data_IF_784737385680
#
_entry.id   IF_784737385680
#
_cell.length_a   1.000
_cell.length_b   1.000
_cell.length_c   1.000
_cell.angle_alpha   90.00
_cell.angle_beta   90.00
_cell.angle_gamma   90.00
#
_symmetry.space_group_name_H-M   'P 1'
#
loop_
_entity.id
_entity.type
_entity.pdbx_description
1 polymer ?
#
# COMPACT_ATOMS: atom_id res chain seq x y z
N UNK A 1 14.29 2.84 -11.26
CA UNK A 1 13.26 2.29 -9.75
C UNK A 1 12.53 3.82 -9.54
N UNK A 2 11.02 3.27 -9.19
CA UNK A 2 9.96 4.42 -8.52
C UNK A 2 10.37 4.72 -7.19
N UNK A 3 10.35 5.86 -6.74
CA UNK A 3 10.55 6.15 -5.59
C UNK A 3 9.34 5.74 -4.61
N UNK A 4 9.45 5.25 -3.67
CA UNK A 4 8.08 4.21 -2.54
C UNK A 4 6.98 5.87 -2.67
N UNK A 5 7.20 6.93 -2.41
CA UNK A 5 6.84 7.61 -1.89
C UNK A 5 5.78 8.03 -3.21
N UNK A 6 6.32 8.37 -4.51
CA UNK A 6 5.33 8.00 -5.53
C UNK A 6 4.13 6.93 -5.83
N UNK A 7 4.67 5.82 -4.84
CA UNK A 7 3.52 4.72 -4.85
C UNK A 7 2.92 5.25 -4.33
N UNK A 8 2.84 5.50 -3.07
CA UNK A 8 1.78 6.28 -1.46
C UNK A 8 0.77 7.07 -2.34
N UNK A 9 1.35 7.72 -3.25
CA UNK A 9 1.37 9.19 -3.50
C UNK A 9 0.05 9.09 -4.96
N UNK A 10 0.05 8.33 -5.74
CA UNK A 10 -0.73 7.74 -6.60
C UNK A 10 -1.92 7.41 -5.59
N UNK A 11 -1.92 6.51 -4.38
CA UNK A 11 -3.35 6.25 -4.15
C UNK A 11 -3.76 6.99 -3.32
N UNK A 12 -2.70 8.31 -2.64
CA UNK A 12 -3.37 9.49 -1.83
C UNK A 12 -4.33 10.47 -2.53
N UNK A 13 -3.20 11.09 -3.84
CA UNK A 13 -4.07 11.36 -4.65
C UNK A 13 -5.47 10.92 -5.30
N UNK A 14 -5.70 9.75 -5.54
CA UNK A 14 -7.27 9.20 -5.99
C UNK A 14 -8.20 9.31 -5.31
N UNK A 15 -7.55 9.09 -3.93
CA UNK A 15 -8.35 8.96 -2.76
C UNK A 15 -8.76 10.53 -2.51
N UNK A 16 -8.14 11.07 -2.84
CA UNK A 16 -8.26 12.79 -2.22
C UNK A 16 -9.11 13.41 -3.10
N UNK A 17 -8.92 13.33 -4.90
CA UNK A 17 -9.71 13.31 -6.16
C UNK A 17 -11.45 12.86 -5.75
N UNK A 18 -11.59 12.02 -4.55
CA UNK A 18 -12.76 10.91 -4.14
C UNK A 18 -13.36 11.63 -3.47
N UNK A 19 -13.02 13.06 -2.80
CA UNK A 19 -13.22 13.25 -1.38
C UNK A 19 -12.98 12.40 -0.35
N UNK A 20 -12.44 11.43 -0.41
CA UNK A 20 -11.84 10.26 0.52
C UNK A 20 -10.79 10.25 1.68
N UNK A 21 -9.87 11.51 0.96
CA UNK A 21 -7.98 11.66 1.45
C UNK A 21 -8.08 12.09 2.90
N UNK A 22 -9.09 12.19 3.56
CA UNK A 22 -9.05 12.44 5.13
C UNK A 22 -9.17 10.90 6.11
N UNK A 23 -9.85 10.28 5.19
CA UNK A 23 -10.11 8.87 5.64
C UNK A 23 -8.75 8.06 5.80
N UNK A 24 -8.07 8.33 4.90
CA UNK A 24 -6.65 7.47 4.33
C UNK A 24 -5.24 7.81 5.47
N UNK A 25 -5.57 7.19 6.68
CA UNK A 25 -4.78 7.99 7.92
C UNK A 25 -3.19 7.67 8.37
N UNK A 26 -2.72 6.56 7.04
CA UNK A 26 -1.65 6.20 7.44
C UNK A 26 -0.78 6.09 6.27
N UNK A 27 0.74 5.17 6.04
CA UNK A 27 1.46 5.59 4.85
C UNK A 27 0.87 4.01 3.98
N UNK A 28 1.25 4.22 3.02
CA UNK A 28 0.26 3.13 2.10
C UNK A 28 0.72 1.61 2.04
N UNK A 29 2.21 1.23 2.99
CA UNK A 29 2.85 -0.06 3.13
C UNK A 29 4.28 0.13 3.56
N UNK A 30 5.00 -1.25 4.11
CA UNK A 30 6.14 -1.47 4.29
C UNK A 30 6.87 -2.09 3.19
N UNK A 31 7.94 -2.69 4.08
CA UNK A 31 8.85 -3.90 3.33
C UNK A 31 8.51 -5.06 4.75
N UNK A 32 8.14 -6.03 4.11
CA UNK A 32 8.57 -7.24 4.74
C UNK A 32 9.18 -8.44 4.82
N UNK A 33 10.21 -9.15 5.57
CA UNK A 33 10.52 -10.26 5.41
C UNK A 33 10.94 -11.00 6.94
N UNK A 34 12.27 -10.99 7.14
CA UNK A 34 12.43 -11.28 8.40
C UNK A 34 11.50 -10.15 9.75
N UNK A 35 11.31 -9.66 9.55
CA UNK A 35 10.55 -8.77 10.10
C UNK A 35 8.87 -8.48 9.73
N UNK A 36 8.21 -8.55 10.78
CA UNK A 36 6.82 -7.89 9.89
C UNK A 36 6.66 -6.89 9.29
N UNK A 37 7.48 -5.28 10.01
CA UNK A 37 7.96 -4.08 9.89
C UNK A 37 9.38 -3.69 9.09
N UNK A 38 9.84 -4.01 8.15
CA UNK A 38 11.32 -3.71 7.56
C UNK A 38 11.32 -2.28 6.29
N UNK A 39 12.53 -1.80 6.10
CA UNK A 39 12.49 -1.11 4.88
C UNK A 39 12.22 -2.19 3.53
N UNK A 40 11.99 -1.44 2.56
CA UNK A 40 11.26 0.21 2.74
C UNK A 40 10.17 0.47 3.49
N UNK A 41 9.64 1.77 3.82
CA UNK A 41 8.26 2.08 4.32
C UNK A 41 7.67 2.70 2.88
N UNK A 42 6.47 2.31 3.04
CA UNK A 42 5.89 3.13 1.61
C UNK A 42 5.08 4.14 2.06
N UNK A 43 5.33 5.15 2.65
CA UNK A 43 4.53 6.83 2.61
C UNK A 43 4.91 7.52 2.38
N UNK A 44 4.32 9.27 2.21
CA UNK A 44 4.55 9.75 1.54
C UNK A 44 5.68 10.48 1.98
N UNK A 45 6.86 10.23 2.96
CA UNK A 45 7.80 10.82 3.47
C UNK A 45 9.11 10.00 3.34
N UNK A 46 8.87 8.95 2.41
CA UNK A 46 10.07 8.09 2.43
C UNK A 46 10.81 8.54 1.23
N UNK A 47 12.25 8.51 1.23
CA UNK A 47 13.11 8.66 0.17
C UNK A 47 13.75 7.48 -0.61
N UNK A 48 13.30 5.96 0.09
CA UNK A 48 13.51 5.00 -0.64
C UNK A 48 12.95 4.99 -2.68
N UNK A 49 14.41 4.62 -3.13
CA UNK A 49 13.94 3.95 -4.65
C UNK A 49 13.56 2.48 -4.17
N UNK A 50 12.43 2.30 -5.25
CA UNK A 50 11.98 0.73 -5.36
C UNK A 50 12.96 -0.05 -6.23
N UNK A 51 13.46 -0.77 -5.53
CA UNK A 51 14.55 -2.14 -6.70
C UNK A 51 14.20 -3.55 -6.91
N UNK A 52 14.13 -3.87 -8.17
CA UNK A 52 14.08 -5.76 -7.87
C UNK A 52 14.23 -6.48 -6.42
N UNK A 53 13.67 -7.22 -6.57
CA UNK A 53 13.01 -7.75 -5.44
C UNK A 53 12.82 -7.62 -3.88
N UNK A 54 12.37 -6.32 -3.76
CA UNK A 54 12.13 -5.49 -2.46
C UNK A 54 10.43 -6.57 -2.79
N UNK A 55 10.52 -6.26 -1.23
CA UNK A 55 9.05 -7.67 -0.93
C UNK A 55 8.32 -6.33 -0.04
N UNK A 56 7.75 -5.50 -0.50
CA UNK A 56 6.46 -4.77 0.26
C UNK A 56 5.06 -4.91 0.30
N UNK A 57 4.29 -4.36 0.98
CA UNK A 57 2.37 -4.50 1.21
C UNK A 57 2.46 -3.46 0.70
N UNK A 58 1.30 -3.66 0.15
CA UNK A 58 0.56 -2.23 -0.56
C UNK A 58 -0.88 -2.71 0.07
N UNK A 59 -1.32 -1.37 0.68
CA UNK A 59 -2.31 -1.75 1.83
C UNK A 59 -3.36 -0.56 2.24
N UNK A 60 -3.75 -0.03 0.94
CA UNK A 60 -4.71 1.36 1.35
C UNK A 60 -5.81 0.76 2.59
N UNK A 61 -6.07 1.66 3.54
CA UNK A 61 -7.28 1.67 4.25
C UNK A 61 -7.66 2.87 4.63
N UNK A 62 -9.31 2.70 4.72
CA UNK A 62 -10.24 3.99 4.86
C UNK A 62 -11.06 4.15 5.89
N UNK A 63 -10.94 4.76 7.47
CA UNK A 63 -11.46 4.49 8.66
C UNK A 63 -12.29 5.85 8.66
N UNK A 64 -13.59 5.54 8.35
CA UNK A 64 -14.73 6.30 8.71
C UNK A 64 -14.95 6.12 10.31
N UNK A 65 -14.75 7.52 11.43
CA UNK A 65 -15.07 7.53 12.34
C UNK A 65 -16.67 6.97 12.70
N UNK A 66 -16.84 6.46 14.01
CA UNK A 66 -17.90 5.98 14.30
C UNK A 66 -18.91 5.18 13.50
N UNK A 67 -18.29 4.44 12.18
CA UNK A 67 -19.15 3.97 11.41
C UNK A 67 -18.72 2.62 11.04
N UNK A 68 -17.37 2.74 10.11
CA UNK A 68 -16.71 1.08 10.14
C UNK A 68 -15.08 1.42 9.14
N UNK A 69 -14.03 0.73 8.98
CA UNK A 69 -13.29 0.78 7.92
C UNK A 69 -13.35 0.20 7.21
N UNK A 70 -12.26 -0.36 6.06
CA UNK A 70 -12.01 -1.47 5.42
C UNK A 70 -10.37 -1.23 5.04
N UNK A 71 -9.68 -2.15 4.99
CA UNK A 71 -8.35 -1.67 4.21
C UNK A 71 -8.23 -3.50 3.31
N UNK A 72 -7.41 -3.03 2.11
CA UNK A 72 -7.28 -3.68 1.69
C UNK A 72 -5.96 -4.04 0.92
N UNK A 73 -5.58 -5.33 1.54
CA UNK A 73 -3.67 -5.46 1.59
C UNK A 73 -3.20 -6.70 0.69
N UNK A 74 -2.06 -6.55 0.29
CA UNK A 74 -1.30 -7.12 -0.48
C UNK A 74 0.10 -7.29 -0.33
N UNK A 75 0.55 -8.48 -0.16
CA UNK A 75 2.40 -8.61 -0.34
C UNK A 75 2.72 -8.30 -1.78
N UNK A 76 3.38 -7.59 -2.26
CA UNK A 76 4.30 -8.02 -3.67
C UNK A 76 5.50 -8.07 -3.63
N UNK A 77 6.06 -8.79 -4.77
CA UNK A 77 7.83 -8.58 -4.97
C UNK A 77 7.68 -7.70 -6.33
N UNK A 78 8.69 -6.56 -5.76
CA UNK A 78 9.30 -5.73 -7.26
C UNK A 78 10.12 -6.53 -8.38
N UNK A 79 9.87 -6.87 -9.29
CA UNK A 79 10.60 -7.03 -10.55
C UNK A 79 10.74 -5.60 -11.21
N UNK A 80 11.84 -5.73 -12.48
CA UNK A 80 12.19 -4.84 -13.32
C UNK A 80 11.69 -3.73 -13.77
N UNK A 81 10.35 -4.11 -14.75
CA UNK A 81 9.03 -3.13 -15.11
C UNK A 81 8.03 -3.70 -14.57
N UNK A 82 7.42 -4.60 -13.90
CA UNK A 82 6.99 -5.25 -12.63
C UNK A 82 6.71 -5.52 -11.43
N UNK A 83 5.71 -5.63 -11.17
CA UNK A 83 5.08 -6.46 -10.14
C UNK A 83 4.53 -7.92 -9.83
N UNK A 84 5.02 -8.78 -9.34
CA UNK A 84 4.38 -9.92 -8.78
C UNK A 84 3.33 -9.91 -7.69
N UNK A 85 2.55 -10.62 -7.36
CA UNK A 85 1.37 -10.42 -6.31
C UNK A 85 1.40 -11.84 -5.84
N UNK A 86 1.94 -11.65 -3.82
CA UNK A 86 1.75 -12.67 -4.16
C UNK A 86 0.26 -13.46 -3.16
N UNK A 87 -0.43 -12.66 -3.05
CA UNK A 87 -1.74 -12.68 -2.57
C UNK A 87 -2.42 -12.96 -3.46
N UNK A 88 -3.29 -14.13 -3.23
CA UNK A 88 -4.54 -14.47 -4.84
C UNK A 88 -5.63 -14.98 -3.32
N UNK A 89 -6.12 -13.97 -3.40
CA UNK A 89 -7.16 -13.76 -2.27
C UNK A 89 -8.34 -13.12 -3.38
N UNK A 90 -9.60 -12.74 -3.30
CA UNK A 90 -10.49 -12.13 -4.03
C UNK A 90 -10.66 -10.52 -3.16
N UNK A 91 -10.48 -9.43 -4.15
CA UNK A 91 -10.68 -8.20 -4.16
C UNK A 91 -12.27 -7.77 -3.46
N UNK A 92 -12.72 -8.49 -4.13
CA UNK A 92 -14.11 -8.33 -4.13
C UNK A 92 -14.79 -8.42 -2.38
N UNK A 93 -15.57 -7.64 -2.23
CA UNK A 93 -16.46 -7.31 -1.04
C UNK A 93 -17.20 -9.22 -0.79
N UNK A 94 -16.36 -9.91 -0.13
CA UNK A 94 -17.62 -11.14 1.08
C UNK A 94 -18.24 -10.87 1.85
N UNK A 95 -19.78 -11.57 1.77
CA UNK A 95 -20.44 -11.57 2.13
C UNK A 95 -20.95 -12.33 3.40
N UNK A 96 -20.52 -13.42 4.46
CA UNK A 96 -20.42 -14.55 5.42
C UNK A 96 -22.04 -14.39 6.07
#
# INVERSE_FOLDING_TARGET
>A
GVLASNVDKTVRDYLSNKGLGSYFTHGLGHGVGLEIHELPYVNARTKYTLSKNMVITIEPGLYFPNKFGLRLEDTVIVKEDSTENLINLPHEIIIV
#
